data_IF_497270888665
#
_entry.id   IF_497270888665
#
_cell.length_a   1.000
_cell.length_b   1.000
_cell.length_c   1.000
_cell.angle_alpha   90.00
_cell.angle_beta   90.00
_cell.angle_gamma   90.00
#
_symmetry.space_group_name_H-M   'P 1'
#
loop_
_entity.id
_entity.type
_entity.pdbx_description
1 polymer ?
#
# COMPACT_ATOMS: atom_id res chain seq x y z
N UNK A 1 4.33 -14.85 14.36
CA UNK A 1 4.74 -14.47 15.26
C UNK A 1 5.10 -12.91 15.59
N UNK A 2 4.35 -12.24 16.79
CA UNK A 2 4.25 -10.61 16.97
C UNK A 2 5.88 -10.49 17.96
N UNK A 3 6.03 -9.28 17.69
CA UNK A 3 7.19 -8.75 18.30
C UNK A 3 6.95 -7.34 18.80
N UNK A 4 7.11 -6.99 20.41
CA UNK A 4 6.72 -5.97 20.64
C UNK A 4 7.97 -4.72 20.64
N UNK A 5 7.19 -3.64 20.54
CA UNK A 5 8.62 -2.58 20.42
C UNK A 5 8.31 -1.24 20.98
N UNK A 6 8.95 -0.78 21.68
CA UNK A 6 9.12 0.38 22.79
C UNK A 6 8.82 1.81 21.88
N UNK A 7 8.02 2.47 22.36
CA UNK A 7 8.27 4.09 20.99
C UNK A 7 8.15 4.87 22.59
N UNK A 8 8.63 5.80 22.27
CA UNK A 8 8.75 7.23 22.71
C UNK A 8 7.96 8.27 22.28
N UNK A 9 6.92 9.20 22.75
CA UNK A 9 5.71 9.75 21.79
C UNK A 9 6.22 10.80 23.14
N UNK A 10 6.01 12.10 22.80
CA UNK A 10 5.58 13.15 23.76
C UNK A 10 4.18 13.56 24.43
N UNK A 11 4.24 13.96 25.38
CA UNK A 11 2.78 13.89 25.89
C UNK A 11 1.60 14.65 25.54
N UNK A 12 1.99 15.62 24.37
CA UNK A 12 0.15 15.83 23.67
C UNK A 12 0.59 14.92 22.51
N UNK A 13 1.53 14.52 22.05
CA UNK A 13 0.89 13.45 21.28
C UNK A 13 0.01 11.78 21.60
N UNK A 14 0.82 11.64 22.57
CA UNK A 14 -0.15 10.64 23.23
C UNK A 14 -1.52 10.91 23.69
N UNK A 15 -1.72 11.80 24.12
CA UNK A 15 -3.16 12.45 24.43
C UNK A 15 -3.67 12.54 23.26
N UNK A 16 -3.51 13.01 22.74
CA UNK A 16 -4.12 13.27 20.85
C UNK A 16 -4.79 11.78 20.24
N UNK A 17 -3.43 11.15 20.78
CA UNK A 17 -3.53 9.58 19.97
C UNK A 17 -4.62 8.70 20.76
N UNK A 18 -4.91 9.16 22.14
CA UNK A 18 -5.41 8.62 23.36
C UNK A 18 -6.78 8.58 22.64
N UNK A 19 -7.57 9.74 22.32
CA UNK A 19 -8.61 10.19 21.97
C UNK A 19 -8.80 9.84 20.69
N UNK A 20 -8.07 9.85 19.54
CA UNK A 20 -8.72 9.04 18.67
C UNK A 20 -8.50 7.20 18.51
N UNK A 21 -7.78 6.75 18.98
CA UNK A 21 -8.13 5.63 19.48
C UNK A 21 -9.46 5.31 19.80
N UNK A 22 -9.75 6.35 20.64
CA UNK A 22 -11.15 6.02 21.42
C UNK A 22 -12.35 6.19 20.23
N UNK A 23 -12.38 6.74 20.31
CA UNK A 23 -13.15 7.38 18.77
C UNK A 23 -12.95 6.19 17.55
N UNK A 24 -11.94 5.42 17.54
CA UNK A 24 -11.92 4.19 16.64
C UNK A 24 -12.21 2.74 17.06
N UNK A 25 -12.57 2.97 18.33
CA UNK A 25 -12.83 1.91 19.57
C UNK A 25 -11.23 0.87 19.48
N UNK A 26 -10.67 1.57 19.62
CA UNK A 26 -9.27 0.90 19.24
C UNK A 26 -8.27 1.25 20.79
N UNK A 27 -7.01 0.01 21.32
CA UNK A 27 -6.69 0.63 22.01
C UNK A 27 -5.15 1.59 21.16
N UNK A 28 -4.19 2.68 21.98
CA UNK A 28 -3.23 3.04 21.31
C UNK A 28 -2.24 1.93 20.52
N UNK A 29 -2.05 1.25 20.99
CA UNK A 29 -1.01 0.05 20.53
C UNK A 29 -1.74 -0.58 19.33
N UNK A 30 -2.80 -0.57 19.27
CA UNK A 30 -3.73 -1.08 18.08
C UNK A 30 -4.22 -0.61 16.81
N UNK A 31 -4.22 1.04 17.32
CA UNK A 31 -4.10 2.05 16.15
C UNK A 31 -2.32 1.83 15.95
N UNK A 32 -1.79 2.16 16.55
CA UNK A 32 0.05 2.24 16.08
C UNK A 32 0.09 0.83 14.49
N UNK A 33 -0.34 0.04 15.50
CA UNK A 33 0.07 -1.41 14.95
C UNK A 33 -0.64 -1.34 13.61
N UNK A 34 -2.10 -0.79 13.64
CA UNK A 34 -2.72 -0.97 12.00
C UNK A 34 -2.27 -0.03 10.93
N UNK A 35 -1.73 1.42 11.39
CA UNK A 35 -1.35 2.53 10.66
C UNK A 35 -0.24 2.06 10.19
N UNK A 36 0.90 1.70 10.85
CA UNK A 36 2.49 1.00 10.50
C UNK A 36 1.89 -0.23 9.59
N UNK A 37 1.64 -0.73 9.55
CA UNK A 37 1.33 -2.17 8.77
C UNK A 37 0.46 -1.51 7.68
N UNK A 38 -0.82 -0.29 7.61
CA UNK A 38 -0.85 0.00 6.40
C UNK A 38 0.01 1.02 5.48
N UNK A 39 0.97 1.51 5.91
CA UNK A 39 2.11 2.40 5.72
C UNK A 39 2.86 1.00 4.65
N UNK A 40 3.39 0.27 5.52
CA UNK A 40 3.87 -1.23 4.96
C UNK A 40 3.82 -1.84 3.48
N UNK A 41 2.50 -1.95 4.20
CA UNK A 41 1.56 -2.34 2.77
C UNK A 41 1.83 -1.42 1.30
N UNK A 42 0.95 -0.46 1.85
CA UNK A 42 1.12 0.32 0.54
C UNK A 42 2.72 0.95 -0.57
N UNK A 43 3.48 0.89 0.90
CA UNK A 43 5.29 0.73 0.16
C UNK A 43 5.38 -0.76 -1.07
N UNK A 44 4.63 -1.82 0.24
CA UNK A 44 5.06 -3.11 -0.76
C UNK A 44 4.43 -3.28 -1.63
N UNK A 45 3.13 -2.83 -1.82
CA UNK A 45 2.45 -2.98 -3.21
C UNK A 45 2.84 -1.83 -4.37
N UNK A 46 3.38 -0.62 -3.57
CA UNK A 46 4.28 0.09 -5.22
C UNK A 46 5.07 -0.76 -5.48
N UNK A 47 6.22 -1.02 -4.60
CA UNK A 47 7.66 -1.53 -5.39
C UNK A 47 7.57 -3.24 -5.38
N UNK A 48 6.01 -3.99 -5.76
CA UNK A 48 5.61 -5.02 -6.63
C UNK A 48 5.61 -4.41 -8.04
N UNK A 49 4.14 -3.49 -7.70
CA UNK A 49 3.95 -3.16 -9.49
C UNK A 49 4.83 -2.45 -9.99
N UNK A 50 5.86 -2.15 -9.41
CA UNK A 50 6.66 -1.10 -9.93
C UNK A 50 7.93 -2.50 -10.39
N UNK A 51 8.26 -3.28 -9.60
CA UNK A 51 9.38 -4.14 -10.16
C UNK A 51 8.40 -5.12 -11.25
N UNK A 52 6.85 -5.21 -11.49
CA UNK A 52 6.45 -6.12 -12.52
C UNK A 52 6.33 -5.16 -13.63
N UNK A 53 6.40 -3.68 -13.76
CA UNK A 53 5.73 -2.73 -14.56
C UNK A 53 7.55 -2.75 -15.34
N UNK A 54 8.70 -3.09 -14.57
CA UNK A 54 9.97 -2.58 -15.22
C UNK A 54 10.49 -4.56 -15.70
N UNK A 55 9.61 -5.27 -15.11
CA UNK A 55 10.03 -6.41 -15.87
C UNK A 55 8.96 -6.72 -17.26
N UNK A 56 8.05 -6.43 -17.31
CA UNK A 56 7.23 -6.05 -18.53
C UNK A 56 8.19 -5.39 -19.62
N UNK A 57 8.74 -4.30 -19.26
CA UNK A 57 9.45 -3.38 -20.01
C UNK A 57 10.75 -4.06 -20.45
N UNK A 58 11.03 -5.07 -19.95
CA UNK A 58 12.65 -5.73 -19.71
C UNK A 58 12.45 -6.97 -20.74
N UNK A 59 11.34 -7.72 -20.67
CA UNK A 59 10.69 -8.64 -21.23
C UNK A 59 10.66 -8.23 -22.81
N UNK A 60 10.83 -7.10 -23.12
CA UNK A 60 10.56 -6.23 -24.25
C UNK A 60 9.72 -6.88 -25.68
N UNK A 61 8.95 -8.16 -25.80
CA UNK A 61 8.30 -8.82 -26.47
C UNK A 61 7.13 -9.47 -25.33
N UNK A 62 6.43 -8.15 -25.20
CA UNK A 62 4.65 -8.59 -25.67
C UNK A 62 4.90 -8.68 -27.18
N UNK A 63 4.58 -10.10 -27.14
CA UNK A 63 4.22 -10.27 -28.59
C UNK A 63 3.15 -9.80 -28.82
N UNK A 64 2.78 -8.28 -28.82
CA UNK A 64 1.84 -7.10 -29.51
C UNK A 64 1.80 -7.07 -31.16
N UNK A 65 2.72 -8.69 -31.83
CA UNK A 65 2.80 -8.51 -33.28
C UNK A 65 1.51 -8.57 -34.05
N UNK A 66 0.33 -8.29 -33.58
CA UNK A 66 -1.01 -8.31 -34.12
C UNK A 66 -1.23 -6.49 -34.66
N UNK A 67 -1.82 -6.01 -35.39
CA UNK A 67 -2.26 -4.33 -35.78
C UNK A 67 -3.08 -4.03 -34.52
N UNK A 68 -2.56 -3.14 -33.58
CA UNK A 68 -3.33 -2.16 -32.74
C UNK A 68 -4.73 -2.10 -33.42
N UNK A 69 -5.49 -3.00 -32.39
CA UNK A 69 -7.22 -2.49 -32.66
C UNK A 69 -7.09 -1.08 -32.82
N UNK A 70 -7.86 -0.52 -33.59
CA UNK A 70 -8.66 1.03 -33.42
C UNK A 70 -9.95 1.18 -32.25
N UNK A 71 -9.79 2.15 -31.60
CA UNK A 71 -10.81 2.88 -30.88
C UNK A 71 -12.35 1.99 -31.00
N UNK A 72 -12.35 1.71 -32.17
CA UNK A 72 -13.65 1.44 -32.39
C UNK A 72 -13.63 -0.07 -31.84
N UNK A 73 -13.19 -0.90 -33.07
CA UNK A 73 -12.69 -2.21 -32.38
C UNK A 73 -12.27 -2.87 -31.61
N UNK A 74 -11.94 -1.77 -30.48
CA UNK A 74 -11.46 -1.90 -28.43
C UNK A 74 -13.00 -1.59 -28.23
N UNK A 75 -13.72 -0.79 -28.54
CA UNK A 75 -14.61 -0.48 -27.54
C UNK A 75 -15.89 -1.40 -27.98
N UNK A 76 -15.80 -2.38 -28.82
CA UNK A 76 -16.79 -3.71 -29.36
C UNK A 76 -16.78 -4.78 -28.31
N UNK A 77 -15.47 -5.35 -28.23
CA UNK A 77 -15.09 -6.51 -27.15
C UNK A 77 -15.40 -6.41 -26.03
#
# INVERSE_FOLDING_TARGET
MKRNITVSLDAATLQQAKQLAAQRNLSVSKLLAADLAGQVDKERHYEQARRQALAWLKIGELDMGGQYLNRTEAHER
#
